data_IF_927206875786
#
_entry.id   IF_927206875786
#
_cell.length_a   1.000
_cell.length_b   1.000
_cell.length_c   1.000
_cell.angle_alpha   90.00
_cell.angle_beta   90.00
_cell.angle_gamma   90.00
#
_symmetry.space_group_name_H-M   'P 1'
#
loop_
_entity.id
_entity.type
_entity.pdbx_description
1 polymer ?
#
# COMPACT_ATOMS: atom_id res chain seq x y z
N UNK A 1 -29.68 2.25 20.92
CA UNK A 1 -29.92 0.93 20.38
C UNK A 1 -29.40 0.51 19.43
N UNK A 2 -28.91 0.62 18.52
CA UNK A 2 -27.85 -0.31 17.35
C UNK A 2 -26.89 -0.82 17.85
N UNK A 3 -25.71 0.74 18.57
CA UNK A 3 -24.47 0.30 18.73
C UNK A 3 -24.61 -1.13 20.00
N UNK A 4 -25.58 -1.35 20.57
CA UNK A 4 -25.45 -2.00 22.37
C UNK A 4 -25.66 -3.37 21.18
N UNK A 5 -26.77 -2.91 20.11
CA UNK A 5 -26.79 -4.44 19.79
C UNK A 5 -25.71 -5.49 18.61
N UNK A 6 -24.90 -4.16 18.09
CA UNK A 6 -23.65 -4.54 17.27
C UNK A 6 -23.20 -4.97 18.47
N UNK A 7 -22.74 -4.87 20.04
CA UNK A 7 -21.59 -4.85 20.83
C UNK A 7 -22.59 -6.03 21.48
N UNK A 8 -23.81 -6.84 21.40
CA UNK A 8 -24.43 -7.90 21.19
C UNK A 8 -24.12 -9.14 20.77
N UNK A 9 -24.12 -8.88 19.40
CA UNK A 9 -23.84 -9.66 18.15
C UNK A 9 -22.10 -10.07 18.22
N UNK A 10 -21.64 -8.97 18.52
CA UNK A 10 -19.59 -9.09 19.01
C UNK A 10 -19.26 -10.25 20.13
N UNK A 11 -20.32 -9.59 21.27
CA UNK A 11 -19.97 -10.73 22.26
C UNK A 11 -20.91 -12.20 21.88
N UNK A 12 -21.57 -12.08 21.00
CA UNK A 12 -22.06 -13.56 20.99
C UNK A 12 -21.43 -14.36 19.85
N UNK A 13 -20.64 -13.19 18.90
CA UNK A 13 -19.63 -14.14 17.82
C UNK A 13 -18.11 -14.03 18.51
N UNK A 14 -18.37 -14.02 19.88
CA UNK A 14 -16.78 -13.93 20.62
C UNK A 14 -16.13 -15.39 20.14
N UNK A 15 -16.99 -16.70 20.40
CA UNK A 15 -16.38 -18.15 19.90
C UNK A 15 -15.68 -18.18 18.58
N UNK A 16 -16.40 -17.98 17.65
CA UNK A 16 -15.86 -17.56 16.42
C UNK A 16 -15.03 -16.42 16.04
N UNK A 17 -15.09 -15.91 16.54
CA UNK A 17 -13.11 -14.80 16.45
C UNK A 17 -12.11 -15.63 17.07
N UNK A 18 -12.48 -16.22 18.14
CA UNK A 18 -11.12 -17.37 18.78
C UNK A 18 -10.98 -18.62 17.99
N UNK A 19 -11.94 -18.96 17.66
CA UNK A 19 -11.70 -19.84 16.26
C UNK A 19 -11.19 -19.72 15.07
N UNK A 20 -11.42 -18.48 14.51
CA UNK A 20 -10.84 -17.85 13.68
C UNK A 20 -9.47 -17.50 13.93
N UNK A 21 -9.15 -17.00 14.75
CA UNK A 21 -7.67 -16.62 15.63
C UNK A 21 -6.76 -17.84 15.37
N UNK A 22 -7.13 -18.92 16.38
CA UNK A 22 -6.41 -20.36 16.52
C UNK A 22 -6.21 -21.17 14.95
N UNK A 23 -7.32 -20.43 14.16
CA UNK A 23 -7.16 -21.18 12.17
C UNK A 23 -6.17 -20.48 11.66
N UNK A 24 -6.00 -19.54 12.06
CA UNK A 24 -4.92 -18.56 11.51
C UNK A 24 -3.92 -18.90 12.15
N UNK A 25 -3.45 -18.93 13.43
CA UNK A 25 -2.37 -19.18 14.32
C UNK A 25 -1.66 -20.66 13.85
N UNK A 26 -2.19 -21.67 13.40
CA UNK A 26 -1.66 -22.70 12.23
C UNK A 26 -1.00 -22.50 11.56
N UNK A 27 -0.97 -21.35 10.87
CA UNK A 27 -0.57 -21.17 9.22
C UNK A 27 0.90 -20.25 10.09
N UNK A 28 0.02 -19.00 10.84
CA UNK A 28 1.25 -18.21 11.46
C UNK A 28 1.20 -18.38 13.11
N UNK A 29 2.05 -18.66 13.80
CA UNK A 29 2.15 -18.76 15.34
C UNK A 29 2.08 -17.22 15.96
N UNK A 30 2.43 -16.58 15.58
CA UNK A 30 2.46 -15.08 15.58
C UNK A 30 1.39 -14.41 16.16
N UNK A 31 0.56 -14.49 14.97
CA UNK A 31 -0.92 -14.40 15.76
C UNK A 31 -1.43 -14.57 17.05
N UNK A 32 -0.95 -15.74 18.08
CA UNK A 32 -0.69 -15.86 19.40
C UNK A 32 0.15 -14.50 20.09
N UNK A 33 0.93 -13.95 19.59
CA UNK A 33 1.80 -13.26 20.20
C UNK A 33 0.52 -11.60 20.59
N UNK A 34 1.13 -11.32 21.96
CA UNK A 34 0.17 -9.96 22.30
C UNK A 34 -1.15 -10.35 22.39
N UNK A 35 -1.88 -11.22 22.61
CA UNK A 35 -3.41 -11.48 22.95
C UNK A 35 -3.83 -10.77 23.79
N UNK A 36 -3.04 -10.22 24.76
CA UNK A 36 -3.84 -9.31 25.87
C UNK A 36 -3.82 -7.53 25.40
N UNK A 37 -3.31 -7.61 23.98
CA UNK A 37 -3.51 -6.48 23.10
C UNK A 37 -5.07 -6.19 22.99
N UNK A 38 -5.08 -7.16 22.04
CA UNK A 38 -6.53 -7.41 21.55
C UNK A 38 -7.69 -7.36 22.22
N UNK A 39 -7.62 -7.50 23.69
CA UNK A 39 -8.90 -7.35 24.32
C UNK A 39 -8.36 -6.05 25.03
N UNK A 40 -7.70 -4.98 24.66
CA UNK A 40 -7.17 -3.92 25.64
C UNK A 40 -6.69 -3.78 26.80
N UNK A 41 -5.65 -5.06 26.74
CA UNK A 41 -4.34 -5.34 27.69
C UNK A 41 -3.21 -5.48 27.58
N UNK A 42 -2.46 -3.75 27.71
CA UNK A 42 -0.99 -3.93 27.49
C UNK A 42 -0.46 -3.53 28.33
N UNK A 43 0.84 -3.87 28.05
CA UNK A 43 1.86 -4.23 29.15
C UNK A 43 3.45 -3.10 28.18
N UNK A 44 2.92 -2.85 27.20
CA UNK A 44 3.53 -1.32 27.04
C UNK A 44 3.40 -0.31 27.88
N UNK A 45 4.60 0.76 28.14
CA UNK A 45 4.19 2.20 29.05
C UNK A 45 3.99 2.92 28.13
N UNK A 46 2.62 3.54 28.41
CA UNK A 46 2.58 4.73 27.59
C UNK A 46 3.36 5.91 28.00
N UNK A 47 3.71 6.90 27.20
CA UNK A 47 3.99 7.90 27.33
C UNK A 47 3.17 9.04 27.52
N UNK A 48 3.81 10.55 28.33
CA UNK A 48 2.76 11.65 28.08
C UNK A 48 1.83 11.89 27.55
N UNK A 49 2.84 12.31 26.27
CA UNK A 49 1.77 12.30 24.76
C UNK A 49 1.86 11.37 23.65
N UNK A 50 0.81 11.42 22.91
CA UNK A 50 0.91 10.24 22.41
C UNK A 50 0.01 10.73 20.95
N UNK A 51 0.35 10.69 19.71
CA UNK A 51 -0.46 10.49 18.15
C UNK A 51 -0.84 8.77 17.87
N UNK A 52 -1.55 8.94 18.37
CA UNK A 52 -1.95 7.47 17.74
C UNK A 52 -2.62 7.31 16.14
N UNK A 53 -1.96 6.62 15.82
CA UNK A 53 -1.97 5.93 14.17
C UNK A 53 -2.44 4.67 13.86
N UNK A 54 -3.44 4.33 13.47
CA UNK A 54 -3.85 2.95 12.88
C UNK A 54 -4.09 2.45 11.57
N UNK A 55 -2.68 1.44 11.17
CA UNK A 55 -2.48 1.26 9.91
C UNK A 55 -2.95 -0.46 10.18
N UNK A 56 -3.86 -1.09 9.29
CA UNK A 56 -4.51 -2.41 9.64
C UNK A 56 -3.09 -3.33 9.10
N UNK A 57 -3.12 -2.98 7.82
CA UNK A 57 -2.30 -3.87 7.01
C UNK A 57 -0.72 -3.52 6.23
N UNK A 58 -0.27 -4.49 6.37
CA UNK A 58 1.71 -4.25 5.00
C UNK A 58 1.82 -2.80 4.33
N UNK A 59 0.51 -2.97 3.77
CA UNK A 59 0.05 -1.96 2.94
C UNK A 59 -0.16 -0.63 3.35
N UNK A 60 -1.01 -0.37 4.28
CA UNK A 60 -1.39 0.84 4.82
C UNK A 60 -0.32 1.48 5.50
N UNK A 61 0.84 0.39 6.71
CA UNK A 61 1.75 0.35 7.32
C UNK A 61 2.74 1.06 6.66
N UNK A 62 2.65 0.54 5.59
CA UNK A 62 4.08 1.64 4.58
C UNK A 62 3.92 2.74 3.91
N UNK A 63 2.15 3.12 3.52
CA UNK A 63 1.39 3.97 3.15
C UNK A 63 1.56 5.11 4.21
N UNK A 64 1.40 4.85 4.96
CA UNK A 64 1.76 5.85 6.21
C UNK A 64 2.58 6.66 6.52
N UNK A 65 4.06 5.89 5.66
CA UNK A 65 5.21 6.62 6.11
C UNK A 65 5.29 7.98 6.02
N UNK A 66 4.82 8.52 4.96
CA UNK A 66 5.20 9.69 4.85
C UNK A 66 4.37 10.86 5.80
N UNK A 67 2.65 10.57 6.26
CA UNK A 67 2.53 11.24 6.92
C UNK A 67 3.02 10.96 9.04
N UNK A 68 3.37 9.88 8.62
CA UNK A 68 4.41 9.60 10.13
C UNK A 68 5.38 10.51 10.61
N UNK A 69 6.00 10.61 9.46
CA UNK A 69 7.20 11.61 9.64
C UNK A 69 6.85 13.16 9.30
N UNK A 70 6.01 13.44 8.52
CA UNK A 70 5.32 14.58 9.17
C UNK A 70 4.46 15.16 10.36
N UNK A 71 4.37 14.04 10.85
CA UNK A 71 3.19 13.98 12.25
C UNK A 71 4.48 14.36 13.37
N UNK A 72 5.56 13.29 13.10
CA UNK A 72 6.28 13.48 13.92
C UNK A 72 7.58 15.28 14.16
N UNK A 73 7.23 15.23 12.68
CA UNK A 73 7.89 16.84 12.43
C UNK A 73 6.83 17.92 13.01
N UNK A 74 5.56 17.54 12.75
CA UNK A 74 4.48 18.73 13.20
C UNK A 74 4.22 19.20 15.06
N UNK A 75 4.63 17.90 15.35
CA UNK A 75 4.49 17.51 16.69
C UNK A 75 5.55 16.59 17.84
N UNK A 76 6.66 17.61 17.15
CA UNK A 76 8.28 17.03 18.06
C UNK A 76 8.07 16.17 19.06
N UNK A 77 7.19 16.89 20.28
CA UNK A 77 7.27 16.56 21.82
C UNK A 77 6.07 15.09 21.98
N UNK A 78 5.65 15.03 20.90
CA UNK A 78 4.55 13.50 20.53
C UNK A 78 5.56 12.35 19.96
N UNK A 79 5.00 11.09 21.05
CA UNK A 79 5.51 9.60 20.26
C UNK A 79 4.48 9.17 19.43
N UNK A 80 5.01 8.45 18.88
CA UNK A 80 3.92 8.36 17.64
C UNK A 80 3.34 6.42 18.32
N UNK A 81 2.33 6.34 18.61
CA UNK A 81 1.31 5.06 18.88
C UNK A 81 1.13 4.42 17.56
N UNK A 82 1.81 3.78 16.91
CA UNK A 82 0.94 2.88 15.15
C UNK A 82 0.21 1.25 15.59
N UNK A 83 -0.86 1.08 15.67
CA UNK A 83 -1.71 0.55 15.94
C UNK A 83 -2.05 -0.59 14.72
N UNK A 84 -1.99 -1.73 14.42
CA UNK A 84 -2.30 -2.76 13.58
C UNK A 84 -3.39 -4.11 13.69
N UNK A 85 -3.46 -4.33 13.20
CA UNK A 85 -4.47 -6.43 13.26
C UNK A 85 -3.51 -7.51 12.59
N UNK A 86 -2.85 -7.29 12.30
CA UNK A 86 -1.63 -8.50 11.36
C UNK A 86 -0.19 -8.41 12.31
N UNK A 87 0.31 -9.79 12.18
CA UNK A 87 1.75 -10.00 12.61
C UNK A 87 2.17 -8.94 11.76
N UNK A 88 2.24 -9.67 10.19
CA UNK A 88 2.58 -9.14 8.92
C UNK A 88 2.82 -7.59 9.50
N UNK A 89 1.79 -7.21 9.47
CA UNK A 89 1.43 -5.20 9.44
C UNK A 89 2.29 -4.82 10.59
N UNK A 90 2.82 -5.42 11.84
CA UNK A 90 3.84 -5.77 12.60
C UNK A 90 4.71 -5.39 12.68
N UNK A 91 5.29 -6.66 11.84
CA UNK A 91 6.85 -6.75 10.93
C UNK A 91 6.83 -5.94 10.73
N UNK A 92 6.48 -5.69 9.44
CA UNK A 92 6.43 -4.29 8.80
C UNK A 92 6.76 -2.95 9.42
N UNK A 93 6.45 -2.34 10.28
CA UNK A 93 6.44 -1.33 11.16
C UNK A 93 7.69 -1.67 11.80
N UNK A 94 8.07 -2.61 12.28
CA UNK A 94 9.01 -2.73 12.85
C UNK A 94 10.11 -2.38 11.59
N UNK A 95 10.25 -2.99 10.91
CA UNK A 95 11.30 -3.03 9.60
C UNK A 95 11.17 -1.38 9.07
N UNK A 96 10.09 -0.98 8.93
CA UNK A 96 9.85 0.61 8.36
C UNK A 96 10.18 1.78 9.56
N UNK A 97 10.08 1.46 10.76
CA UNK A 97 10.24 2.29 11.45
C UNK A 97 10.94 1.98 13.28
N UNK A 98 11.57 0.97 13.16
CA UNK A 98 12.23 0.67 14.26
C UNK A 98 11.53 1.23 15.26
N UNK A 99 12.41 1.73 16.17
CA UNK A 99 12.20 1.92 17.51
C UNK A 99 11.78 3.29 17.80
N UNK A 100 11.15 4.07 16.36
CA UNK A 100 10.88 5.75 15.94
C UNK A 100 9.27 5.88 16.63
N UNK A 101 8.55 4.96 16.62
CA UNK A 101 7.16 4.41 17.23
C UNK A 101 6.47 3.19 17.83
N UNK A 102 5.72 3.50 19.06
CA UNK A 102 5.83 2.27 19.61
C UNK A 102 4.74 1.52 19.02
N UNK A 103 4.46 0.39 19.38
CA UNK A 103 3.63 -0.66 18.50
C UNK A 103 2.50 -1.09 19.34
N UNK A 104 1.45 -1.64 18.73
CA UNK A 104 -0.02 -2.44 19.77
C UNK A 104 -0.61 -2.45 18.77
N UNK A 105 -1.60 -3.96 18.89
CA UNK A 105 -2.27 -4.34 18.45
C UNK A 105 -3.98 -3.27 18.89
N UNK A 106 -4.61 -2.93 17.85
CA UNK A 106 -5.89 -2.23 18.56
C UNK A 106 -6.57 -3.37 18.70
N UNK A 107 -7.54 -2.91 20.09
CA UNK A 107 -8.34 -4.34 20.76
C UNK A 107 -9.73 -4.32 19.26
N UNK A 108 -10.13 -5.38 19.50
CA UNK A 108 -11.33 -6.18 19.09
C UNK A 108 -12.06 -4.73 19.48
N UNK A 109 -13.16 -4.54 18.73
CA UNK A 109 -14.09 -3.84 18.79
C UNK A 109 -15.28 -3.58 19.75
N UNK A 110 -14.95 -4.08 21.17
CA UNK A 110 -15.69 -4.53 22.13
C UNK A 110 -15.83 -3.32 22.89
N UNK A 111 -16.72 -2.40 23.55
CA UNK A 111 -16.98 -1.34 24.86
C UNK A 111 -15.83 -1.05 25.66
N UNK A 112 -15.79 -2.31 26.45
CA UNK A 112 -15.27 -2.33 27.29
C UNK A 112 -12.94 -2.60 26.91
N UNK A 113 -12.71 -3.34 25.84
CA UNK A 113 -11.45 -3.05 25.65
C UNK A 113 -11.41 -2.18 24.75
N UNK A 114 -11.72 -1.42 24.18
CA UNK A 114 -11.87 0.11 23.74
C UNK A 114 -11.63 1.28 25.16
N UNK A 115 -12.58 0.87 25.71
CA UNK A 115 -12.23 2.30 27.09
C UNK A 115 -10.81 1.77 27.63
N UNK A 116 -10.45 0.67 28.03
CA UNK A 116 -8.79 0.18 28.56
C UNK A 116 -8.06 0.72 27.58
N UNK A 117 -8.19 0.18 26.06
CA UNK A 117 -7.18 1.00 25.22
C UNK A 117 -6.89 2.89 25.42
N UNK A 118 -7.40 3.42 25.60
CA UNK A 118 -7.84 4.46 25.74
C UNK A 118 -7.64 4.93 27.13
N UNK A 119 -7.99 4.68 27.84
CA UNK A 119 -7.26 4.77 29.37
C UNK A 119 -5.76 4.64 29.76
N UNK A 120 -5.19 3.72 28.52
CA UNK A 120 -4.11 3.23 28.57
C UNK A 120 -2.81 4.20 28.10
N UNK A 121 -3.65 4.67 26.84
CA UNK A 121 -2.81 5.78 25.99
C UNK A 121 -3.03 6.76 26.00
N UNK A 122 -4.14 7.34 26.37
CA UNK A 122 -4.76 8.59 26.41
C UNK A 122 -4.38 9.15 25.35
N UNK A 123 -4.28 8.74 24.35
CA UNK A 123 -3.94 9.74 22.95
C UNK A 123 -4.80 11.32 22.42
N UNK A 124 -3.70 12.24 22.63
CA UNK A 124 -4.00 13.68 22.36
C UNK A 124 -5.01 13.70 20.90
N UNK A 125 -4.87 12.90 20.18
CA UNK A 125 -5.36 12.58 19.05
C UNK A 125 -5.47 11.13 18.32
N UNK A 126 -6.62 10.87 17.57
CA UNK A 126 -6.11 9.73 16.32
C UNK A 126 -6.48 10.04 14.82
N UNK A 127 -5.56 8.99 14.33
CA UNK A 127 -5.71 9.15 13.14
C UNK A 127 -6.13 8.03 12.45
N UNK A 128 -6.75 7.67 11.91
CA UNK A 128 -7.02 6.41 11.00
C UNK A 128 -6.95 6.07 9.23
N UNK A 129 -6.40 4.95 9.11
CA UNK A 129 -6.09 5.01 7.88
C UNK A 129 -7.33 4.29 6.86
N UNK A 130 -7.19 4.84 5.71
CA UNK A 130 -8.22 4.32 4.52
C UNK A 130 -9.53 4.13 5.16
N UNK A 131 -10.01 3.35 5.45
CA UNK A 131 -11.75 2.75 6.22
C UNK A 131 -12.08 1.82 7.05
N UNK A 132 -11.06 2.57 7.88
CA UNK A 132 -11.19 2.25 9.58
C UNK A 132 -12.53 2.32 10.19
N UNK A 133 -13.70 2.10 9.72
CA UNK A 133 -14.80 2.75 10.95
C UNK A 133 -15.32 1.70 11.77
N UNK A 134 -14.96 1.94 12.89
CA UNK A 134 -15.17 0.91 14.41
C UNK A 134 -16.53 1.44 15.08
N UNK A 135 -17.20 1.15 15.17
CA UNK A 135 -18.83 1.96 16.04
C UNK A 135 -18.35 2.20 17.62
N UNK A 136 -17.63 1.03 17.99
CA UNK A 136 -17.66 1.60 19.57
C UNK A 136 -16.39 1.98 19.56
N UNK A 137 -15.07 1.54 19.09
CA UNK A 137 -14.03 2.64 19.08
C UNK A 137 -13.98 4.12 18.92
N UNK A 138 -14.91 4.82 17.34
CA UNK A 138 -15.74 6.10 17.56
C UNK A 138 -15.95 6.56 18.48
N UNK A 139 -17.13 5.86 19.28
CA UNK A 139 -17.94 6.48 20.31
C UNK A 139 -17.36 6.21 21.10
N UNK A 140 -15.89 5.51 21.61
CA UNK A 140 -15.52 5.58 22.87
C UNK A 140 -14.58 6.32 22.95
N UNK A 141 -13.68 6.99 21.94
CA UNK A 141 -12.89 8.24 21.43
C UNK A 141 -13.70 9.74 21.63
N UNK A 142 -15.03 9.20 21.19
CA UNK A 142 -16.22 10.23 21.43
C UNK A 142 -16.48 10.70 22.80
N UNK A 143 -16.73 9.94 23.33
CA UNK A 143 -17.08 9.83 25.23
C UNK A 143 -15.77 10.44 25.76
N UNK A 144 -14.54 9.95 25.49
CA UNK A 144 -13.39 10.68 26.12
C UNK A 144 -12.82 12.16 25.48
N UNK A 145 -13.41 12.62 24.75
CA UNK A 145 -13.24 13.88 24.34
C UNK A 145 -11.80 13.99 23.22
N UNK A 146 -11.30 12.75 22.51
CA UNK A 146 -10.02 12.80 21.86
C UNK A 146 -10.34 12.47 20.18
N UNK A 147 -10.22 13.59 19.78
CA UNK A 147 -10.23 13.73 18.22
C UNK A 147 -9.97 12.74 17.64
N UNK A 148 -10.81 12.05 16.54
CA UNK A 148 -10.02 11.10 15.47
C UNK A 148 -10.38 11.39 13.96
N UNK A 149 -9.07 11.72 13.21
CA UNK A 149 -9.26 12.06 12.18
C UNK A 149 -8.86 10.78 10.88
N UNK A 150 -9.80 10.56 9.84
CA UNK A 150 -9.47 9.63 8.63
C UNK A 150 -8.97 10.41 8.05
N UNK A 151 -7.72 9.54 7.84
CA UNK A 151 -6.76 9.92 6.62
C UNK A 151 -6.44 9.21 5.66
N UNK A 152 -6.10 9.57 4.31
CA UNK A 152 -5.89 8.62 2.85
C UNK A 152 -7.46 7.90 2.59
N UNK A 153 -8.72 8.37 3.05
CA UNK A 153 -10.17 8.17 2.94
C UNK A 153 -9.74 7.14 1.84
N UNK A 154 -10.47 6.18 1.77
CA UNK A 154 -10.84 6.05 0.36
C UNK A 154 -12.37 4.91 0.80
N UNK A 155 -13.51 4.82 0.29
CA UNK A 155 -14.43 4.42 0.20
C UNK A 155 -15.15 3.94 -1.15
N UNK A 156 -15.40 2.08 -1.51
CA UNK A 156 -15.76 1.89 -2.60
C UNK A 156 -17.09 2.12 -2.81
N UNK A 157 -17.95 2.52 -4.03
CA UNK A 157 -19.57 1.83 -4.00
C UNK A 157 -20.36 1.23 -3.24
N UNK A 158 -19.05 -0.12 -3.64
CA UNK A 158 -20.12 -1.50 -3.12
C UNK A 158 -20.15 -1.23 -0.97
N UNK A 159 -18.36 -0.83 -1.08
CA UNK A 159 -18.87 -0.50 0.69
C UNK A 159 -19.87 0.63 1.48
N UNK A 160 -19.67 1.74 0.66
CA UNK A 160 -20.64 2.95 0.77
C UNK A 160 -22.51 2.20 0.85
N UNK A 161 -23.08 1.12 -0.07
CA UNK A 161 -24.01 0.52 0.06
C UNK A 161 -24.11 -0.32 0.77
N UNK A 162 -22.83 -0.97 1.55
CA UNK A 162 -23.44 -1.33 2.55
C UNK A 162 -23.43 -1.29 4.02
N UNK A 163 -22.75 0.25 4.37
CA UNK A 163 -22.69 0.95 5.31
C UNK A 163 -23.91 1.61 5.52
N UNK A 164 -24.96 1.76 4.37
CA UNK A 164 -26.16 2.53 3.86
C UNK A 164 -27.52 1.59 4.14
N UNK A 165 -27.15 0.51 4.35
CA UNK A 165 -27.93 -0.66 4.89
C UNK A 165 -28.45 -0.72 6.68
N UNK A 166 -27.15 -0.22 7.22
CA UNK A 166 -27.30 0.08 8.52
C UNK A 166 -27.36 1.48 9.05
N UNK A 167 -28.14 2.63 8.64
CA UNK A 167 -27.66 3.91 8.46
C UNK A 167 -27.77 4.16 10.30
N UNK A 168 -28.50 3.65 11.19
CA UNK A 168 -28.56 3.63 12.63
C UNK A 168 -27.23 3.55 13.30
N UNK A 169 -26.18 2.56 12.48
CA UNK A 169 -25.03 2.37 13.09
C UNK A 169 -23.83 2.99 12.53
N UNK A 170 -24.03 3.57 10.96
CA UNK A 170 -23.23 4.11 10.01
C UNK A 170 -22.97 5.63 10.77
N UNK A 171 -23.90 6.14 10.62
CA UNK A 171 -24.20 7.62 10.55
C UNK A 171 -23.46 8.14 11.84
N UNK A 172 -23.72 7.39 12.99
CA UNK A 172 -23.09 7.96 14.45
C UNK A 172 -21.51 7.70 14.40
N UNK A 173 -21.31 6.64 13.72
CA UNK A 173 -19.49 6.38 13.85
C UNK A 173 -18.76 7.13 12.74
N UNK A 174 -19.20 7.96 11.57
CA UNK A 174 -18.91 8.27 10.75
C UNK A 174 -18.70 9.61 10.79
N UNK A 175 -20.59 10.33 11.59
CA UNK A 175 -20.25 11.61 12.40
C UNK A 175 -19.25 12.17 13.68
N UNK A 176 -18.47 10.94 14.27
CA UNK A 176 -17.59 10.70 15.24
C UNK A 176 -16.30 11.71 14.70
N UNK A 177 -16.71 11.49 13.32
CA UNK A 177 -14.85 11.68 13.15
C UNK A 177 -14.94 13.35 13.34
N UNK A 178 -14.00 13.71 13.53
CA UNK A 178 -13.43 15.39 13.58
C UNK A 178 -13.00 15.58 11.88
N UNK A 179 -12.42 15.05 11.20
CA UNK A 179 -12.24 15.85 9.82
C UNK A 179 -12.07 14.36 9.44
N UNK A 180 -11.87 14.55 7.91
CA UNK A 180 -11.54 13.33 7.17
C UNK A 180 -10.53 13.89 5.93
N UNK A 181 -9.80 13.56 5.53
CA UNK A 181 -9.09 13.80 4.03
C UNK A 181 -8.86 12.51 3.25
N UNK A 182 -9.86 12.94 2.69
CA UNK A 182 -10.12 11.85 1.34
C UNK A 182 -9.24 11.77 0.06
N UNK A 183 -8.69 10.33 -0.45
CA UNK A 183 -7.76 10.72 -1.55
C UNK A 183 -8.88 10.89 -3.06
N UNK A 184 -10.08 10.65 -3.45
CA UNK A 184 -11.10 11.55 -4.61
C UNK A 184 -12.31 12.13 -3.86
N UNK A 185 -12.64 13.28 -4.53
CA UNK A 185 -13.66 13.64 -4.71
C UNK A 185 -14.96 12.65 -5.11
N UNK A 186 -15.10 11.32 -5.21
CA UNK A 186 -16.13 10.79 -5.26
C UNK A 186 -15.71 9.93 -3.92
N UNK A 187 -14.90 9.60 -2.92
CA UNK A 187 -14.78 9.21 -2.04
C UNK A 187 -14.98 10.27 -0.81
N UNK A 188 -15.04 11.19 -1.20
CA UNK A 188 -15.32 12.18 -0.38
C UNK A 188 -17.35 12.52 -0.29
N UNK A 189 -17.37 12.64 -1.25
CA UNK A 189 -18.97 12.10 -1.41
C UNK A 189 -19.56 11.08 -0.73
N UNK A 190 -18.90 9.98 -1.21
CA UNK A 190 -19.66 8.86 -0.40
C UNK A 190 -19.34 8.73 1.02
N UNK A 191 -18.52 9.29 1.50
CA UNK A 191 -18.35 9.61 3.44
C UNK A 191 -18.89 10.64 3.31
N UNK A 192 -19.11 11.85 3.04
CA UNK A 192 -20.21 12.62 3.54
C UNK A 192 -21.56 12.43 3.60
N UNK A 193 -22.16 11.72 2.57
CA UNK A 193 -23.55 10.89 2.62
C UNK A 193 -23.65 10.10 3.86
N UNK A 194 -22.52 9.34 4.15
CA UNK A 194 -22.70 8.26 5.58
C UNK A 194 -22.80 9.54 6.88
N UNK A 195 -22.59 10.45 6.47
CA UNK A 195 -22.97 11.36 7.94
C UNK A 195 -21.33 12.34 8.26
N UNK A 196 -20.86 12.06 7.91
CA UNK A 196 -19.52 12.28 8.32
C UNK A 196 -19.14 14.14 8.07
N UNK A 197 -18.95 14.87 8.89
CA UNK A 197 -18.88 16.44 8.45
C UNK A 197 -17.35 16.54 8.22
N UNK A 198 -17.31 17.55 7.68
CA UNK A 198 -15.50 18.29 7.29
C UNK A 198 -14.66 17.20 6.91
N UNK A 199 -15.28 16.97 5.11
CA UNK A 199 -14.52 16.36 3.82
C UNK A 199 -13.58 17.24 3.45
N UNK A 200 -12.73 17.01 3.75
CA UNK A 200 -11.45 17.18 2.31
C UNK A 200 -11.07 15.91 1.65
N UNK A 201 -10.62 16.91 0.22
CA UNK A 201 -9.91 16.04 -0.51
C UNK A 201 -8.81 16.81 -0.49
N UNK A 202 -7.34 15.53 -0.24
CA UNK A 202 -6.11 15.69 0.17
C UNK A 202 -5.06 15.07 -1.09
N UNK A 203 -6.02 14.17 -1.68
CA UNK A 203 -5.08 13.30 -2.87
C UNK A 203 -4.72 11.58 -1.59
N UNK A 204 -4.00 10.81 -2.43
CA UNK A 204 -3.50 10.05 -2.08
C UNK A 204 -1.90 9.69 -1.55
N UNK A 205 -1.77 9.50 -0.10
CA UNK A 205 -0.48 9.58 0.57
C UNK A 205 0.73 8.67 -0.53
N UNK A 206 -0.03 7.47 -1.27
CA UNK A 206 0.92 6.74 -1.92
C UNK A 206 2.00 7.44 -2.79
N UNK A 207 1.53 8.30 -3.19
CA UNK A 207 1.82 9.57 -4.27
C UNK A 207 3.49 10.43 -3.37
N UNK A 208 3.51 10.59 -2.45
CA UNK A 208 4.30 11.28 -1.59
C UNK A 208 5.53 10.48 -1.08
N UNK A 209 5.57 9.20 -1.50
CA UNK A 209 6.54 8.60 -1.06
C UNK A 209 7.66 8.27 -2.39
N UNK A 210 9.01 9.26 -1.96
CA UNK A 210 9.51 9.79 -3.00
C UNK A 210 10.63 8.21 -2.90
N UNK A 211 10.73 7.91 -3.92
CA UNK A 211 11.69 6.90 -4.24
C UNK A 211 13.28 7.12 -3.32
N UNK A 212 14.20 6.29 -2.84
CA UNK A 212 15.31 6.84 -2.02
C UNK A 212 16.53 7.09 -3.16
N UNK A 213 17.20 7.89 -2.87
CA UNK A 213 17.65 8.75 -3.72
C UNK A 213 19.34 8.01 -3.71
N UNK A 214 19.46 6.77 -2.80
CA UNK A 214 20.80 5.76 -2.91
C UNK A 214 20.07 4.82 -3.58
N UNK A 215 18.63 4.55 -3.84
CA UNK A 215 18.47 3.38 -4.84
C UNK A 215 18.27 3.88 -5.70
N UNK A 216 18.24 5.23 -6.46
CA UNK A 216 18.49 6.09 -7.96
C UNK A 216 19.34 6.18 -8.30
N UNK A 217 20.20 6.06 -7.64
CA UNK A 217 21.37 6.19 -7.76
C UNK A 217 22.07 4.62 -8.26
N UNK A 218 22.16 3.55 -7.43
CA UNK A 218 22.42 2.18 -7.79
C UNK A 218 21.85 1.89 -8.54
N UNK A 219 20.30 1.95 -9.35
CA UNK A 219 19.67 2.06 -10.82
C UNK A 219 20.30 2.52 -11.75
N UNK A 220 20.68 3.54 -11.57
CA UNK A 220 21.51 3.92 -12.46
C UNK A 220 22.85 3.89 -13.11
N UNK A 221 23.61 3.13 -12.03
CA UNK A 221 24.78 2.23 -12.12
C UNK A 221 25.01 0.96 -12.80
N UNK A 222 23.29 0.48 -12.49
CA UNK A 222 23.30 -0.98 -13.13
C UNK A 222 22.60 -0.51 -14.34
N UNK A 223 22.16 0.94 -14.79
CA UNK A 223 22.02 1.09 -16.50
C UNK A 223 23.14 1.59 -17.09
N UNK A 224 24.49 2.16 -16.48
CA UNK A 224 25.62 2.43 -17.36
C UNK A 224 26.09 1.03 -17.54
N UNK A 225 26.04 -0.23 -15.94
CA UNK A 225 27.09 -1.83 -16.68
C UNK A 225 25.95 -2.15 -17.75
N UNK A 226 24.38 -2.51 -17.95
CA UNK A 226 23.72 -2.79 -18.88
C UNK A 226 24.12 -2.18 -20.38
N UNK A 227 24.31 -0.97 -20.32
CA UNK A 227 24.92 0.18 -21.59
C UNK A 227 23.19 0.65 -21.94
N UNK A 228 23.54 0.23 -23.39
CA UNK A 228 22.07 -0.08 -24.60
C UNK A 228 21.40 -0.41 -24.19
N UNK A 229 20.72 -1.67 -24.07
CA UNK A 229 20.36 -3.07 -24.01
C UNK A 229 19.32 -2.30 -23.54
N UNK A 230 17.74 -2.57 -24.71
CA UNK A 230 16.72 -2.47 -24.28
C UNK A 230 16.19 -3.67 -23.08
N UNK A 231 16.15 -2.77 -21.55
CA UNK A 231 15.52 -3.75 -20.84
C UNK A 231 13.84 -3.27 -20.48
N UNK A 232 13.08 -4.40 -20.11
CA UNK A 232 11.85 -4.70 -19.92
C UNK A 232 11.70 -5.03 -18.45
N UNK A 233 11.07 -4.71 -17.57
CA UNK A 233 10.96 -4.98 -16.26
C UNK A 233 9.59 -5.95 -15.95
N UNK A 234 9.50 -7.31 -15.21
CA UNK A 234 8.24 -7.19 -14.60
C UNK A 234 8.53 -7.31 -13.49
N UNK A 235 7.86 -6.29 -13.23
CA UNK A 235 7.67 -5.65 -11.56
C UNK A 235 6.60 -6.51 -10.44
N UNK A 236 7.25 -7.20 -9.61
CA UNK A 236 6.55 -7.36 -8.31
C UNK A 236 5.29 -8.72 -8.55
N UNK A 237 5.73 -9.51 -10.03
CA UNK A 237 5.15 -10.87 -10.50
C UNK A 237 4.47 -11.67 -8.95
N UNK A 238 3.00 -12.07 -9.72
CA UNK A 238 2.28 -12.82 -8.57
C UNK A 238 2.37 -14.16 -9.05
N UNK A 239 2.10 -15.18 -8.38
CA UNK A 239 2.00 -16.57 -8.53
C UNK A 239 1.18 -17.21 -9.52
N UNK A 240 2.02 -17.58 -10.94
CA UNK A 240 1.21 -17.53 -12.17
C UNK A 240 1.50 -16.92 -13.30
N UNK A 241 1.63 -15.37 -12.82
CA UNK A 241 2.16 -13.93 -14.32
C UNK A 241 3.45 -14.58 -14.84
N UNK A 242 4.65 -15.42 -13.93
CA UNK A 242 5.65 -15.70 -14.64
C UNK A 242 5.55 -16.26 -15.83
N UNK A 243 5.25 -17.39 -15.71
CA UNK A 243 5.03 -18.20 -17.05
C UNK A 243 4.10 -17.53 -18.25
N UNK A 244 3.04 -15.98 -17.98
CA UNK A 244 2.36 -15.61 -18.77
C UNK A 244 3.54 -14.16 -19.74
N UNK A 245 4.60 -14.11 -18.40
CA UNK A 245 5.85 -12.92 -18.63
C UNK A 245 6.37 -13.78 -19.35
N UNK A 246 7.06 -15.09 -19.17
CA UNK A 246 7.97 -15.83 -19.87
C UNK A 246 7.77 -15.78 -21.43
N UNK A 247 6.19 -16.54 -21.36
CA UNK A 247 5.76 -16.70 -23.12
C UNK A 247 5.77 -15.30 -23.86
N UNK A 248 5.40 -14.09 -22.87
CA UNK A 248 5.51 -12.90 -23.76
C UNK A 248 7.00 -12.40 -24.26
N UNK A 249 8.06 -12.40 -23.18
CA UNK A 249 9.35 -12.62 -23.40
C UNK A 249 9.51 -13.28 -25.33
N UNK A 250 9.52 -14.73 -25.12
CA UNK A 250 9.25 -15.56 -26.22
C UNK A 250 9.00 -15.09 -27.17
N UNK A 251 7.86 -14.18 -27.41
CA UNK A 251 6.97 -13.84 -28.47
C UNK A 251 7.63 -12.44 -28.53
N UNK A 252 8.92 -12.06 -27.77
CA UNK A 252 9.08 -10.37 -27.69
C UNK A 252 9.90 -10.42 -28.97
N UNK A 253 10.76 -11.25 -29.53
CA UNK A 253 11.75 -11.05 -30.27
C UNK A 253 12.38 -9.76 -30.53
N UNK A 254 13.33 -9.08 -29.15
CA UNK A 254 13.93 -8.00 -29.70
C UNK A 254 14.92 -8.74 -29.26
N UNK A 255 16.56 -8.08 -30.41
CA UNK A 255 17.58 -8.54 -30.09
C UNK A 255 18.52 -8.04 -28.92
N UNK A 256 19.14 -8.62 -28.24
CA UNK A 256 19.67 -8.24 -26.86
C UNK A 256 19.06 -7.46 -25.49
N UNK A 257 17.51 -7.34 -26.19
CA UNK A 257 16.92 -7.47 -24.86
C UNK A 257 16.81 -7.67 -23.62
N UNK A 258 17.02 -7.27 -22.52
CA UNK A 258 16.99 -7.71 -21.12
C UNK A 258 15.54 -7.70 -20.34
N UNK A 259 15.16 -9.00 -20.41
CA UNK A 259 14.22 -9.05 -19.37
C UNK A 259 14.47 -9.09 -17.72
N UNK A 260 14.21 -7.99 -16.79
CA UNK A 260 14.36 -8.19 -15.30
C UNK A 260 12.80 -8.86 -14.98
N UNK A 261 13.01 -9.75 -13.96
CA UNK A 261 12.03 -10.54 -13.60
C UNK A 261 12.02 -10.60 -11.88
N UNK A 262 11.07 -9.73 -11.59
CA UNK A 262 10.98 -9.60 -9.71
C UNK A 262 9.58 -10.12 -9.27
N UNK A 263 9.81 -10.88 -8.50
CA UNK A 263 8.76 -11.93 -7.98
C UNK A 263 8.09 -10.90 -6.53
N UNK A 264 7.68 -10.78 -6.13
CA UNK A 264 6.76 -10.09 -5.21
C UNK A 264 6.91 -10.69 -3.71
N UNK A 265 7.22 -12.06 -3.92
CA UNK A 265 7.57 -12.49 -2.16
C UNK A 265 8.82 -13.04 -2.30
N UNK A 266 9.44 -13.22 -1.17
CA UNK A 266 10.78 -13.49 -1.18
C UNK A 266 10.74 -15.20 -1.38
N UNK A 267 9.71 -16.08 -1.03
CA UNK A 267 9.66 -17.58 -0.83
C UNK A 267 9.70 -17.86 -2.34
N UNK A 268 9.14 -17.05 -3.38
CA UNK A 268 8.99 -17.65 -4.65
C UNK A 268 10.71 -17.26 -5.74
N UNK A 269 11.94 -16.93 -5.10
CA UNK A 269 12.84 -16.68 -5.48
C UNK A 269 13.47 -17.60 -5.93
N UNK A 270 13.51 -18.79 -5.35
CA UNK A 270 13.68 -20.20 -6.01
C UNK A 270 12.83 -21.03 -6.83
N UNK A 271 11.51 -20.89 -6.87
CA UNK A 271 10.37 -21.55 -7.58
C UNK A 271 10.56 -20.63 -8.84
N UNK A 272 10.61 -19.48 -9.33
CA UNK A 272 10.91 -18.69 -10.21
C UNK A 272 12.08 -18.90 -11.18
N UNK A 273 13.26 -19.44 -10.35
CA UNK A 273 14.46 -19.11 -10.64
C UNK A 273 14.54 -20.39 -11.87
N UNK A 274 13.95 -21.77 -10.78
CA UNK A 274 13.69 -22.77 -11.32
C UNK A 274 12.64 -23.01 -12.67
N UNK A 275 11.82 -21.92 -12.83
CA UNK A 275 10.52 -21.85 -13.70
C UNK A 275 12.12 -21.50 -15.10
N UNK A 276 13.05 -20.54 -15.03
CA UNK A 276 13.13 -19.74 -16.00
C UNK A 276 14.64 -20.69 -16.40
N UNK A 277 15.01 -21.74 -15.47
CA UNK A 277 16.04 -22.48 -16.12
C UNK A 277 15.45 -23.70 -17.08
N UNK A 278 14.33 -23.98 -16.94
CA UNK A 278 13.00 -24.91 -17.34
C UNK A 278 12.81 -24.61 -18.25
N UNK A 279 12.88 -23.29 -18.68
CA UNK A 279 12.59 -23.00 -20.24
C UNK A 279 14.11 -22.58 -21.17
N UNK A 280 14.69 -22.78 -20.27
CA UNK A 280 16.52 -22.83 -21.14
C UNK A 280 17.05 -21.60 -21.33
N UNK A 281 16.74 -20.12 -20.97
CA UNK A 281 16.86 -19.09 -21.07
C UNK A 281 18.09 -18.81 -20.14
N UNK A 282 19.33 -18.04 -21.20
CA UNK A 282 20.05 -17.94 -20.10
C UNK A 282 20.04 -16.85 -19.16
N UNK A 283 20.66 -16.77 -17.63
CA UNK A 283 19.70 -15.67 -16.64
C UNK A 283 20.89 -16.10 -15.55
N UNK A 284 20.68 -14.88 -14.90
CA UNK A 284 21.85 -14.21 -13.78
C UNK A 284 20.45 -14.60 -12.69
N UNK A 285 21.10 -13.99 -11.70
CA UNK A 285 20.29 -13.51 -10.31
C UNK A 285 20.80 -12.10 -9.91
N UNK A 286 20.09 -11.80 -9.07
CA UNK A 286 20.98 -9.91 -8.47
C UNK A 286 21.69 -10.46 -7.40
N UNK A 287 21.40 -11.38 -6.48
CA UNK A 287 22.27 -11.77 -5.45
C UNK A 287 23.47 -12.41 -5.63
N UNK A 288 23.81 -12.61 -6.67
CA UNK A 288 25.12 -13.65 -7.54
C UNK A 288 25.68 -12.09 -8.21
N UNK A 289 24.97 -11.15 -9.07
CA UNK A 289 25.49 -10.06 -9.46
C UNK A 289 25.17 -9.12 -10.49
N UNK A 290 26.14 -8.30 -11.38
CA UNK A 290 25.25 -7.65 -12.22
C UNK A 290 25.04 -8.74 -13.55
N UNK A 291 24.44 -8.45 -14.32
CA UNK A 291 23.42 -9.70 -15.70
C UNK A 291 24.93 -8.72 -16.85
N UNK A 292 25.47 -10.33 -17.47
CA UNK A 292 26.59 -10.06 -18.38
C UNK A 292 25.79 -9.66 -20.03
N UNK A 293 26.56 -9.64 -20.59
CA UNK A 293 25.72 -9.64 -22.92
C UNK A 293 24.99 -10.65 -22.66
N UNK A 294 25.07 -12.32 -22.02
CA UNK A 294 24.82 -13.11 -22.63
C UNK A 294 23.41 -13.60 -21.65
N UNK A 295 23.60 -12.71 -20.52
CA UNK A 295 22.07 -12.79 -19.80
C UNK A 295 20.80 -12.13 -20.70
N UNK A 296 19.75 -13.16 -20.79
CA UNK A 296 18.41 -12.65 -21.16
C UNK A 296 17.14 -12.39 -20.12
N UNK A 297 17.59 -13.10 -19.05
CA UNK A 297 16.72 -13.02 -17.79
C UNK A 297 17.72 -12.90 -17.05
N UNK A 298 17.38 -11.05 -15.94
CA UNK A 298 17.64 -11.20 -14.92
C UNK A 298 16.69 -11.51 -13.62
N UNK A 299 17.41 -12.30 -12.95
CA UNK A 299 16.12 -12.64 -11.51
C UNK A 299 16.56 -11.85 -10.39
N UNK A 300 15.62 -10.79 -10.13
CA UNK A 300 15.61 -9.77 -8.98
C UNK A 300 15.10 -10.23 -7.92
N UNK A 301 16.32 -11.02 -7.46
CA UNK A 301 16.00 -11.94 -6.24
C UNK A 301 16.17 -10.96 -4.77
N UNK A 302 15.86 -10.15 -4.56
CA UNK A 302 15.98 -8.86 -3.56
C UNK A 302 14.80 -8.07 -3.01
N UNK A 303 15.09 -7.91 -1.98
CA UNK A 303 13.99 -6.90 -1.27
C UNK A 303 14.47 -5.10 -1.41
N UNK A 304 13.14 -4.32 -1.04
CA UNK A 304 13.89 -3.21 -1.11
C UNK A 304 14.48 -2.57 -1.98
N UNK A 305 14.59 -3.01 -2.89
CA UNK A 305 15.67 -2.17 -3.96
C UNK A 305 14.70 -2.18 -5.77
N UNK A 306 13.44 -1.74 -5.41
CA UNK A 306 12.08 -1.80 -6.46
C UNK A 306 12.43 -0.13 -7.43
N UNK A 307 13.12 0.53 -6.77
CA UNK A 307 13.25 2.22 -7.45
C UNK A 307 14.42 1.99 -8.27
N UNK A 308 15.29 0.77 -7.70
CA UNK A 308 16.56 0.37 -8.58
C UNK A 308 16.62 -0.22 -10.09
N UNK A 309 15.62 -1.03 -9.94
CA UNK A 309 14.90 -1.22 -11.01
C UNK A 309 13.68 -0.50 -11.90
N UNK A 310 13.51 -0.05 -11.43
CA UNK A 310 12.21 0.87 -12.18
C UNK A 310 13.55 2.43 -12.62
N UNK A 311 14.09 2.38 -12.42
CA UNK A 311 16.00 3.40 -12.94
C UNK A 311 16.46 2.76 -13.39
N UNK A 312 16.67 1.55 -14.15
CA UNK A 312 17.18 0.32 -14.41
C UNK A 312 16.39 0.34 -15.80
N UNK A 313 15.00 0.24 -15.56
CA UNK A 313 14.08 -0.26 -16.81
C UNK A 313 13.82 1.20 -17.94
N UNK A 314 13.46 0.59 -19.27
CA UNK A 314 12.72 1.39 -19.85
C UNK A 314 11.37 1.57 -20.22
N UNK A 315 10.79 0.05 -19.80
CA UNK A 315 8.72 0.02 -19.64
C UNK A 315 9.13 -1.12 -18.26
N UNK A 316 7.78 -0.89 -17.61
CA UNK A 316 7.37 -1.40 -16.59
C UNK A 316 6.54 -2.28 -16.85
N UNK A 317 6.13 -3.83 -17.11
CA UNK A 317 4.99 -4.34 -16.46
C UNK A 317 4.81 -4.75 -15.09
N UNK A 318 3.90 -3.81 -14.34
CA UNK A 318 3.49 -4.17 -13.29
C UNK A 318 2.33 -5.40 -13.01
N UNK A 319 3.04 -6.67 -12.42
CA UNK A 319 2.75 -7.67 -11.42
C UNK A 319 1.32 -7.56 -10.75
N UNK A 320 0.58 -8.34 -10.89
CA UNK A 320 -0.66 -8.73 -10.17
C UNK A 320 -1.74 -8.37 -10.92
N UNK A 321 -1.21 -7.93 -11.60
CA UNK A 321 -2.81 -7.12 -13.22
C UNK A 321 -3.10 -8.27 -14.33
N UNK A 322 -2.30 -9.39 -14.66
CA UNK A 322 -2.82 -10.20 -15.86
C UNK A 322 -3.24 -10.92 -15.45
N UNK A 323 -3.66 -11.63 -13.81
CA UNK A 323 -4.51 -12.28 -13.52
C UNK A 323 -5.38 -11.60 -12.36
N UNK A 324 -6.38 -12.33 -11.52
CA UNK A 324 -7.07 -11.19 -10.66
C UNK A 324 -6.73 -11.20 -9.42
N UNK A 325 -5.77 -10.57 -9.52
CA UNK A 325 -4.90 -10.20 -8.15
C UNK A 325 -4.90 -8.47 -7.61
N UNK A 326 -5.55 -8.14 -8.96
CA UNK A 326 -5.84 -6.46 -7.96
C UNK A 326 -4.48 -5.78 -8.49
N UNK A 327 -3.60 -5.73 -9.22
CA UNK A 327 -2.04 -5.14 -9.71
C UNK A 327 -1.42 -4.53 -8.25
N UNK A 328 -0.33 -4.36 -8.76
CA UNK A 328 0.81 -3.71 -7.52
C UNK A 328 0.94 -2.33 -8.03
N UNK A 329 1.61 -2.05 -7.16
CA UNK A 329 1.83 -0.13 -7.20
C UNK A 329 2.33 0.33 -8.59
N UNK A 330 1.63 1.07 -9.35
CA UNK A 330 2.40 1.51 -10.12
C UNK A 330 3.04 2.91 -9.85
N UNK A 331 2.44 3.74 -8.94
CA UNK A 331 3.01 5.05 -8.75
C UNK A 331 4.67 4.95 -8.40
N UNK A 332 5.19 4.12 -7.80
CA UNK A 332 6.80 3.62 -7.95
C UNK A 332 7.15 4.08 -8.88
N UNK A 333 6.50 3.03 -10.06
CA UNK A 333 6.98 3.26 -11.24
C UNK A 333 7.44 4.56 -11.90
N UNK A 334 5.92 5.17 -11.80
CA UNK A 334 5.84 6.60 -12.20
C UNK A 334 6.63 7.53 -11.33
N UNK A 335 6.85 7.54 -10.67
CA UNK A 335 7.92 8.52 -9.47
C UNK A 335 9.30 8.06 -10.21
N UNK A 336 9.66 6.94 -10.75
CA UNK A 336 11.43 6.76 -11.13
C UNK A 336 11.76 6.95 -12.78
N UNK A 337 10.04 7.92 -13.20
CA UNK A 337 10.45 8.14 -14.73
C UNK A 337 10.40 6.86 -15.82
N UNK A 338 9.69 5.52 -14.63
CA UNK A 338 9.38 4.56 -15.49
C UNK A 338 8.12 4.19 -15.97
N UNK A 339 7.38 4.02 -17.45
CA UNK A 339 6.33 3.53 -18.12
C UNK A 339 5.92 2.73 -17.70
N UNK A 340 4.44 2.27 -17.37
CA UNK A 340 3.94 1.41 -16.69
C UNK A 340 2.97 0.68 -17.79
N UNK A 341 2.94 -0.71 -17.76
CA UNK A 341 2.17 -1.72 -18.57
C UNK A 341 1.54 -2.51 -17.64
N UNK A 342 0.11 -2.44 -17.94
CA UNK A 342 -0.58 -2.65 -16.99
C UNK A 342 -1.63 -4.34 -17.30
N UNK A 343 -2.23 -5.42 -16.65
CA UNK A 343 -2.81 -6.06 -17.46
C UNK A 343 -4.79 -5.46 -16.74
N UNK A 344 -5.80 -6.62 -17.65
CA UNK A 344 -6.96 -5.74 -17.05
C UNK A 344 -7.40 -5.86 -15.35
N UNK A 345 -7.07 -6.21 -14.70
CA UNK A 345 -6.92 -6.56 -12.76
C UNK A 345 -6.21 -5.69 -12.28
N UNK A 346 -6.44 -4.30 -12.28
CA UNK A 346 -6.22 -3.23 -11.57
C UNK A 346 -6.77 -2.29 -10.22
N UNK A 347 -7.70 -3.48 -9.64
CA UNK A 347 -8.47 -3.04 -8.52
C UNK A 347 -8.16 -2.37 -7.18
N UNK A 348 -7.27 -2.96 -6.73
CA UNK A 348 -6.31 -2.53 -5.38
C UNK A 348 -5.58 -0.68 -5.92
N UNK A 349 -5.53 -0.35 -7.03
CA UNK A 349 -4.96 0.75 -8.22
C UNK A 349 -5.96 1.40 -9.12
N UNK A 350 -6.98 1.01 -9.09
CA UNK A 350 -7.80 1.61 -10.38
C UNK A 350 -8.06 2.82 -10.32
N UNK A 351 -7.96 3.62 -9.74
CA UNK A 351 -7.77 4.90 -10.14
C UNK A 351 -6.37 5.05 -10.05
N UNK A 352 -5.68 5.10 -9.51
CA UNK A 352 -4.38 5.46 -9.83
C UNK A 352 -4.09 5.29 -11.23
N UNK A 353 -4.47 3.76 -11.69
CA UNK A 353 -4.51 2.97 -12.65
C UNK A 353 -4.99 3.95 -13.99
N UNK A 354 -5.90 4.28 -14.02
CA UNK A 354 -7.04 5.07 -14.57
C UNK A 354 -6.49 6.48 -15.28
N UNK A 355 -5.92 7.13 -14.22
CA UNK A 355 -5.53 8.41 -13.99
C UNK A 355 -4.27 8.40 -14.86
N UNK A 356 -2.90 7.13 -14.45
CA UNK A 356 -1.62 7.38 -15.24
C UNK A 356 -2.13 6.57 -16.72
N UNK A 357 -2.94 6.22 -17.37
CA UNK A 357 -3.68 5.70 -18.82
C UNK A 357 -4.18 6.86 -19.00
N UNK A 358 -4.60 8.10 -18.73
CA UNK A 358 -4.90 8.68 -19.56
C UNK A 358 -4.05 10.31 -19.81
N UNK A 359 -3.13 10.22 -18.25
CA UNK A 359 -2.31 11.26 -18.58
C UNK A 359 -0.65 10.70 -19.43
N UNK A 360 -1.18 9.09 -20.02
CA UNK A 360 -0.23 8.97 -21.06
C UNK A 360 1.14 8.18 -20.29
N UNK A 361 0.75 7.79 -18.63
CA UNK A 361 1.97 7.44 -18.01
C UNK A 361 1.83 5.51 -18.24
N UNK A 362 0.56 4.91 -18.47
CA UNK A 362 0.70 3.97 -18.02
C UNK A 362 -0.45 3.37 -19.70
N UNK A 363 -0.22 1.84 -19.76
CA UNK A 363 -0.91 1.13 -21.14
C UNK A 363 -1.70 0.06 -20.67
N UNK A 364 -2.88 -0.06 -21.19
CA UNK A 364 -3.58 -1.89 -20.67
C UNK A 364 -3.49 -2.38 -21.59
N UNK A 365 -3.27 -4.03 -21.05
CA UNK A 365 -2.86 -4.67 -21.88
C UNK A 365 -3.63 -5.69 -22.23
N UNK A 366 -3.88 -6.80 -22.94
CA UNK A 366 -4.79 -8.46 -21.99
C UNK A 366 -3.69 -10.06 -22.52
N UNK A 367 -3.39 -10.42 -21.57
CA UNK A 367 -2.54 -11.29 -22.17
C UNK A 367 -1.61 -11.09 -22.27
N UNK A 368 -0.45 -12.42 -23.01
CA UNK A 368 0.96 -12.73 -23.01
C UNK A 368 1.07 -12.17 -24.35
N UNK A 369 0.36 -12.25 -25.67
CA UNK A 369 0.73 -11.46 -26.61
C UNK A 369 0.27 -10.01 -26.58
N UNK A 370 -0.46 -9.05 -25.88
CA UNK A 370 -0.64 -7.86 -26.12
C UNK A 370 0.39 -7.71 -24.85
N UNK A 371 1.10 -7.79 -24.11
CA UNK A 371 2.31 -7.47 -23.49
C UNK A 371 2.93 -7.39 -24.19
N UNK A 372 3.89 -8.63 -24.98
CA UNK A 372 5.01 -8.77 -26.19
C UNK A 372 4.79 -7.78 -26.85
N UNK A 373 3.65 -7.25 -27.90
CA UNK A 373 3.32 -6.06 -28.13
C UNK A 373 3.37 -5.24 -28.15
N UNK A 374 2.83 -4.54 -26.83
CA UNK A 374 2.94 -2.84 -25.64
C UNK A 374 4.34 -3.00 -25.70
N UNK A 375 5.39 -3.92 -25.32
CA UNK A 375 6.69 -3.75 -25.49
C UNK A 375 8.05 -3.30 -26.53
N UNK A 376 7.45 -4.56 -27.71
CA UNK A 376 7.72 -4.11 -28.88
C UNK A 376 7.81 -2.96 -29.39
N UNK A 377 6.34 -2.42 -29.45
CA UNK A 377 6.15 -0.41 -29.41
C UNK A 377 7.03 -0.05 -29.02
N UNK A 378 6.93 -0.19 -27.50
CA UNK A 378 7.90 0.97 -26.74
C UNK A 378 9.16 0.42 -27.36
N UNK A 379 10.07 -0.48 -27.53
CA UNK A 379 11.20 -0.06 -28.14
C UNK A 379 11.26 -0.25 -29.45
N UNK A 380 10.38 0.13 -30.25
CA UNK A 380 10.85 0.53 -31.59
C UNK A 380 10.33 1.72 -31.70
N UNK A 381 9.90 2.33 -31.16
CA UNK A 381 9.60 3.68 -30.98
C UNK A 381 10.67 5.11 -29.81
N UNK A 382 11.60 4.79 -29.99
CA UNK A 382 12.11 6.23 -28.98
C UNK A 382 11.43 7.43 -28.50
N UNK A 383 10.88 7.86 -29.19
CA UNK A 383 9.69 9.00 -29.26
C UNK A 383 8.62 9.10 -28.39
N UNK A 384 7.94 7.75 -28.53
CA UNK A 384 6.56 6.78 -27.88
C UNK A 384 7.17 7.18 -26.30
N UNK A 385 8.30 6.50 -26.52
CA UNK A 385 8.83 5.69 -25.11
C UNK A 385 9.50 7.06 -24.51
N UNK A 386 9.96 7.97 -24.80
CA UNK A 386 10.20 9.30 -23.94
C UNK A 386 8.93 10.06 -23.54
N UNK A 387 7.81 10.57 -24.55
CA UNK A 387 6.81 11.12 -23.86
C UNK A 387 6.38 10.31 -22.95
N UNK A 388 6.21 8.98 -23.11
CA UNK A 388 5.38 8.17 -21.76
C UNK A 388 6.07 8.84 -20.76
N UNK A 389 7.66 8.48 -20.49
CA UNK A 389 8.51 8.60 -19.53
C UNK A 389 8.15 10.22 -18.72
N UNK A 390 7.89 11.54 -19.94
CA UNK A 390 7.73 12.29 -19.35
C UNK A 390 6.75 12.51 -18.74
N UNK A 391 5.68 11.87 -19.21
CA UNK A 391 3.64 11.63 -18.46
C UNK A 391 4.04 11.34 -17.39
N UNK A 392 5.09 10.04 -17.31
CA UNK A 392 4.72 9.35 -15.92
C UNK A 392 5.28 10.38 -14.52
N UNK A 393 6.57 10.80 -15.11
CA UNK A 393 7.15 12.23 -13.90
C UNK A 393 6.07 12.85 -13.74
N UNK A 394 5.50 13.59 -15.12
CA UNK A 394 4.21 14.43 -14.94
C UNK A 394 3.10 14.13 -13.79
N UNK A 395 3.01 12.83 -13.90
CA UNK A 395 1.73 12.11 -13.26
C UNK A 395 2.17 12.06 -12.07
N UNK A 396 3.43 11.91 -11.62
CA UNK A 396 4.24 11.68 -9.97
C UNK A 396 3.41 12.76 -9.56
N UNK A 397 4.01 13.86 -10.12
CA UNK A 397 4.06 15.11 -9.25
C UNK A 397 2.94 16.10 -9.41
N UNK A 398 1.97 15.75 -10.08
CA UNK A 398 0.58 16.18 -9.70
C UNK A 398 -0.11 16.11 -8.97
N UNK A 399 0.36 14.39 -8.38
CA UNK A 399 -0.71 13.89 -7.21
C UNK A 399 0.20 13.92 -5.65
N UNK A 400 1.35 14.90 -6.09
CA UNK A 400 2.27 14.48 -4.92
C UNK A 400 1.37 16.05 -4.06
N UNK A 401 1.73 16.04 -2.63
CA UNK A 401 1.74 17.02 -1.66
C UNK A 401 0.30 16.29 -0.73
N UNK A 402 -0.22 14.97 -0.98
CA UNK A 402 -1.43 14.81 -0.23
C UNK A 402 -0.69 14.92 0.78
N UNK A 403 0.19 14.61 1.76
CA UNK A 403 0.55 14.15 3.15
C UNK A 403 0.74 15.53 3.90
N UNK A 404 1.31 16.91 2.94
CA UNK A 404 1.30 18.45 3.49
C UNK A 404 -0.31 18.65 3.61
N UNK A 405 -1.22 18.72 2.56
CA UNK A 405 -2.84 18.84 2.92
C UNK A 405 -3.03 18.12 3.86
N UNK A 406 -2.69 16.56 4.22
CA UNK A 406 -3.82 15.89 5.02
C UNK A 406 -3.02 16.60 6.96
N UNK A 407 -2.08 16.76 6.65
CA UNK A 407 -1.53 17.23 8.03
C UNK A 407 -2.18 18.93 8.51
N UNK A 408 -2.40 19.72 7.28
CA UNK A 408 -2.85 21.46 7.09
C UNK A 408 -4.08 20.75 7.90
N UNK A 409 -5.07 19.97 6.90
CA UNK A 409 -6.31 19.30 7.81
C UNK A 409 -6.31 18.67 8.96
N UNK A 410 -5.45 18.22 9.47
CA UNK A 410 -5.05 17.83 10.85
C UNK A 410 -5.28 18.98 11.83
N UNK A 411 -4.08 19.40 11.57
CA UNK A 411 -3.76 20.93 12.24
C UNK A 411 -4.75 21.63 12.82
N UNK A 412 -5.45 22.29 11.77
CA UNK A 412 -6.96 22.85 11.57
C UNK A 412 -8.01 22.16 12.55
N UNK A 413 -7.70 20.51 12.32
CA UNK A 413 -9.06 20.10 13.09
C UNK A 413 -8.86 20.03 14.86
N UNK A 414 -7.54 19.87 15.31
CA UNK A 414 -6.84 19.69 16.74
C UNK A 414 -6.76 21.35 17.23
N UNK A 415 -6.87 22.45 16.25
CA UNK A 415 -6.81 23.49 17.07
C UNK A 415 -7.50 23.96 17.56
N UNK A 416 -8.87 23.35 17.20
CA UNK A 416 -10.44 24.25 17.49
C UNK A 416 -10.40 22.91 18.62
#
# INVERSE_FOLDING_TARGET
MARLLYSLVLYLATPLILLRLLWRARKQPEYLQNLGERWGFYRTSAPAKVIWVHAVSVGETRAAQPLIKALQEAWPDRRILLTGMTPTGRAAGSEVYGGQVIQAYLPYDYPGAVDRFFRHFSPDFGVLMETEIWPNLLAGAKAQGIPVILANARLSERSARGYGKLPALARPAFGALRTVAAQTPGDAARIGALGASNVSVCGNLKFDVTPASEKILLGRSWREAVGQRPVWLAASTREGEEKLVLAAWRKLAVPDALLVLVPRHPQRFGVVAELVAHEKISFGRRSEGLPDSETQVWLGDSMGEMAAYYTLADVAFIGGSLLPLGGQNLIEAAACGCPAIVGPHTFNFLQATEDAIAAGAARRVEGEAGLAAAIRQAFGNAGELAEMRTAALRFAAAHRGATERTVAVIRAAIAE
#
